data_IF_791318273098
#
_entry.id   IF_791318273098
#
_cell.length_a   1.000
_cell.length_b   1.000
_cell.length_c   1.000
_cell.angle_alpha   90.00
_cell.angle_beta   90.00
_cell.angle_gamma   90.00
#
_symmetry.space_group_name_H-M   'P 1'
#
loop_
_entity.id
_entity.type
_entity.pdbx_description
1 polymer ?
#
# COMPACT_ATOMS: atom_id res chain seq x y z
N UNK A 1 -14.96 -19.55 -17.64
CA UNK A 1 -14.24 -19.39 -16.37
C UNK A 1 -13.45 -17.78 -16.53
N UNK A 2 -14.30 -16.86 -15.63
CA UNK A 2 -13.29 -15.53 -15.65
C UNK A 2 -12.03 -15.69 -15.13
N UNK A 3 -10.97 -14.49 -16.07
CA UNK A 3 -10.03 -14.43 -15.17
C UNK A 3 -9.82 -14.22 -14.47
N UNK A 4 -9.17 -14.23 -13.17
CA UNK A 4 -9.90 -13.98 -11.68
C UNK A 4 -8.69 -12.11 -11.90
N UNK A 5 -9.72 -11.39 -11.29
CA UNK A 5 -8.98 -9.87 -11.17
C UNK A 5 -8.46 -9.73 -10.28
N UNK A 6 -7.16 -10.22 -10.50
CA UNK A 6 -6.45 -9.79 -8.92
C UNK A 6 -5.57 -8.25 -9.35
N UNK A 7 -5.87 -7.44 -8.11
CA UNK A 7 -5.58 -5.92 -8.25
C UNK A 7 -4.12 -5.74 -7.58
N UNK A 8 -3.24 -6.77 -8.06
CA UNK A 8 -1.53 -7.03 -7.94
C UNK A 8 -0.89 -7.75 -8.99
N UNK A 9 -0.09 -7.24 -9.89
CA UNK A 9 0.71 -8.16 -10.38
C UNK A 9 2.47 -8.08 -10.08
N UNK A 10 3.15 -9.45 -10.78
CA UNK A 10 4.29 -9.63 -10.10
C UNK A 10 4.83 -9.40 -11.69
N UNK A 11 6.06 -8.70 -11.65
CA UNK A 11 6.81 -8.37 -12.80
C UNK A 11 8.64 -8.84 -12.43
N UNK A 12 9.32 -9.79 -13.11
CA UNK A 12 10.69 -10.28 -12.84
C UNK A 12 11.60 -9.58 -13.90
N UNK A 13 12.44 -8.68 -13.73
CA UNK A 13 13.38 -8.36 -14.67
C UNK A 13 14.67 -8.58 -14.33
N UNK A 14 15.47 -9.71 -15.39
CA UNK A 14 16.96 -9.90 -15.02
C UNK A 14 17.26 -9.09 -16.21
N UNK A 15 18.49 -8.25 -15.09
CA UNK A 15 19.62 -7.23 -15.58
C UNK A 15 20.84 -7.68 -15.20
N UNK A 16 21.73 -7.64 -16.21
CA UNK A 16 23.03 -8.15 -15.96
C UNK A 16 23.58 -7.51 -14.80
N UNK A 17 24.63 -7.78 -13.98
CA UNK A 17 24.80 -7.47 -12.32
C UNK A 17 25.73 -6.50 -13.17
N UNK A 18 25.27 -4.79 -12.38
CA UNK A 18 26.28 -3.74 -12.77
C UNK A 18 27.95 -4.01 -13.00
N UNK A 19 28.29 -4.71 -12.09
CA UNK A 19 29.80 -5.16 -11.78
C UNK A 19 30.42 -5.96 -12.78
N UNK A 20 29.21 -7.08 -12.96
CA UNK A 20 29.77 -8.37 -13.37
C UNK A 20 29.29 -8.83 -14.87
N UNK A 21 29.06 -8.55 -16.25
CA UNK A 21 28.12 -8.83 -17.21
C UNK A 21 28.03 -10.54 -17.29
N UNK A 22 28.43 -10.96 -16.88
CA UNK A 22 28.18 -12.58 -16.79
C UNK A 22 27.20 -12.79 -15.46
N UNK A 23 27.09 -12.36 -14.72
CA UNK A 23 26.00 -12.20 -13.65
C UNK A 23 24.76 -11.47 -13.58
N UNK A 24 23.53 -12.31 -13.39
CA UNK A 24 22.44 -11.57 -13.69
C UNK A 24 21.55 -11.78 -12.37
N UNK A 25 21.06 -10.38 -12.09
CA UNK A 25 20.46 -10.00 -11.00
C UNK A 25 18.92 -9.83 -11.36
N UNK A 26 18.15 -10.68 -10.32
CA UNK A 26 16.65 -10.22 -10.42
C UNK A 26 16.23 -9.38 -9.78
N UNK A 27 15.20 -8.39 -10.54
CA UNK A 27 14.76 -7.16 -9.86
C UNK A 27 13.05 -7.39 -9.85
N UNK A 28 12.25 -7.62 -8.46
CA UNK A 28 11.10 -8.37 -8.57
C UNK A 28 10.49 -7.13 -8.16
N UNK A 29 9.15 -6.52 -8.92
CA UNK A 29 8.27 -5.65 -9.00
C UNK A 29 7.32 -5.96 -9.09
N UNK A 30 5.99 -5.10 -7.54
CA UNK A 30 4.66 -5.77 -7.60
C UNK A 30 4.27 -4.76 -8.01
N UNK A 31 3.09 -4.79 -8.56
CA UNK A 31 2.16 -3.37 -9.03
C UNK A 31 0.90 -3.91 -8.49
N UNK A 32 0.12 -2.89 -7.70
CA UNK A 32 -1.02 -2.54 -6.84
C UNK A 32 -2.31 -1.62 -7.80
N UNK A 33 -2.58 -2.06 -8.82
CA UNK A 33 -3.66 -1.38 -9.19
C UNK A 33 -4.76 -1.49 -8.67
N UNK A 34 -6.11 -0.67 -9.17
CA UNK A 34 -7.16 -0.53 -8.62
C UNK A 34 -7.65 -0.63 -7.59
N UNK A 35 -8.77 -1.35 -7.08
CA UNK A 35 -9.80 -1.36 -6.12
C UNK A 35 -9.44 -2.87 -5.29
N UNK A 36 -8.49 -2.54 -4.34
CA UNK A 36 -7.93 -3.60 -3.00
C UNK A 36 -9.80 -4.38 -2.68
N UNK A 37 -9.39 -5.52 -3.16
CA UNK A 37 -10.10 -6.95 -2.91
C UNK A 37 -11.72 -6.18 -3.15
N UNK A 38 -11.73 -5.76 -4.41
CA UNK A 38 -13.16 -5.20 -5.07
C UNK A 38 -14.33 -6.24 -4.95
N UNK A 39 -14.03 -7.49 -4.59
CA UNK A 39 -14.93 -8.60 -5.52
C UNK A 39 -14.63 -9.25 -3.88
N UNK A 40 -13.81 -10.02 -3.11
CA UNK A 40 -13.68 -10.36 -1.71
C UNK A 40 -12.18 -10.62 -1.57
N UNK A 41 -11.63 -10.27 -0.20
CA UNK A 41 -10.69 -11.11 0.12
C UNK A 41 -10.46 -12.29 0.86
N UNK A 42 -12.07 -12.55 1.24
CA UNK A 42 -12.57 -14.20 1.88
C UNK A 42 -12.67 -14.91 1.12
N UNK A 43 -13.27 -14.84 -0.28
CA UNK A 43 -13.33 -16.19 -1.05
C UNK A 43 -12.14 -16.62 -2.03
N UNK A 44 -13.02 -17.93 -2.39
CA UNK A 44 -11.77 -18.75 -3.02
C UNK A 44 -10.46 -18.18 -4.39
N UNK A 45 -11.34 -17.29 -4.95
CA UNK A 45 -10.45 -16.73 -5.85
C UNK A 45 -9.48 -15.92 -5.88
N UNK A 46 -9.63 -14.76 -5.04
CA UNK A 46 -8.20 -14.07 -4.55
C UNK A 46 -8.16 -13.71 -3.11
N UNK A 47 -7.03 -15.09 -2.86
CA UNK A 47 -6.59 -14.93 -1.44
C UNK A 47 -5.64 -14.73 -0.28
N UNK A 48 -5.77 -14.09 0.59
CA UNK A 48 -4.55 -13.89 1.33
C UNK A 48 -3.49 -14.53 1.30
N UNK A 49 -4.20 -15.80 1.63
CA UNK A 49 -2.61 -17.14 1.09
C UNK A 49 -2.15 -17.27 -0.42
N UNK A 50 -2.75 -16.43 -1.42
CA UNK A 50 -2.24 -16.42 -2.90
C UNK A 50 -1.08 -15.36 -2.88
N UNK A 51 -1.67 -14.24 -2.47
CA UNK A 51 -1.18 -13.11 -2.51
C UNK A 51 0.56 -13.28 -1.47
N UNK A 52 0.38 -14.14 -0.46
CA UNK A 52 1.39 -14.37 0.50
C UNK A 52 2.41 -15.33 -0.27
N UNK A 53 1.64 -16.34 -0.96
CA UNK A 53 2.47 -17.14 -1.81
C UNK A 53 3.46 -16.54 -3.38
N UNK A 54 2.39 -15.65 -3.48
CA UNK A 54 3.38 -14.69 -5.00
C UNK A 54 4.22 -13.76 -4.17
N UNK A 55 4.25 -12.95 -3.12
CA UNK A 55 5.41 -12.37 -2.77
C UNK A 55 6.48 -13.43 -2.36
N UNK A 56 6.67 -14.56 -1.17
CA UNK A 56 7.30 -15.53 -0.79
C UNK A 56 8.18 -16.55 -1.93
N UNK A 57 7.27 -16.21 -3.32
CA UNK A 57 7.81 -17.41 -4.44
C UNK A 57 9.23 -16.60 -4.98
N UNK A 58 9.75 -15.71 -4.54
CA UNK A 58 10.90 -15.52 -4.64
C UNK A 58 12.11 -14.56 -3.68
N UNK A 59 13.06 -14.43 -3.67
CA UNK A 59 14.06 -13.54 -2.49
C UNK A 59 14.18 -11.58 -3.04
N UNK A 60 15.39 -11.01 -2.02
CA UNK A 60 15.64 -10.27 -2.70
C UNK A 60 14.95 -8.76 -2.27
N UNK A 61 15.40 -7.92 -3.03
CA UNK A 61 14.99 -6.81 -2.45
C UNK A 61 13.73 -6.40 -3.70
N UNK A 62 12.50 -5.66 -3.26
CA UNK A 62 11.07 -6.01 -3.45
C UNK A 62 10.80 -4.05 -4.35
N UNK A 63 10.27 -4.05 -5.31
CA UNK A 63 9.83 -2.88 -5.65
C UNK A 63 7.90 -2.55 -5.93
N UNK A 64 7.46 -2.36 -4.75
CA UNK A 64 5.89 -1.86 -5.05
C UNK A 64 5.35 -0.28 -5.45
N UNK A 65 5.08 -0.48 -6.71
CA UNK A 65 3.98 0.20 -7.45
C UNK A 65 3.00 0.27 -7.12
N UNK A 66 1.97 1.36 -6.39
CA UNK A 66 0.79 1.90 -6.15
C UNK A 66 0.58 3.02 -7.10
N UNK A 67 -0.92 2.34 -7.39
CA UNK A 67 -2.25 2.92 -8.31
C UNK A 67 -3.60 2.50 -7.90
N UNK A 68 -3.48 3.12 -6.79
CA UNK A 68 -4.78 2.64 -6.55
C UNK A 68 -5.77 3.66 -5.70
N UNK A 69 -7.64 3.57 -5.19
CA UNK A 69 -8.15 4.52 -4.48
C UNK A 69 -8.59 3.77 -3.10
N UNK A 70 -8.27 2.95 -2.73
CA UNK A 70 -8.35 1.91 -1.82
C UNK A 70 -8.99 0.75 -1.76
N UNK A 71 -9.90 0.48 -1.37
CA UNK A 71 -10.87 -0.66 -0.74
C UNK A 71 -11.15 -0.87 0.44
N UNK A 72 -10.89 -2.96 0.16
CA UNK A 72 -11.13 -3.20 1.78
C UNK A 72 -10.33 -3.08 2.51
N UNK A 73 -10.29 -2.29 3.94
CA UNK A 73 -9.19 -1.92 5.10
C UNK A 73 -8.83 -3.42 5.57
N UNK A 74 -9.47 -4.37 5.68
CA UNK A 74 -8.81 -5.71 6.47
C UNK A 74 -8.30 -6.25 5.12
N UNK A 75 -8.09 -6.13 4.22
CA UNK A 75 -7.14 -7.06 3.19
C UNK A 75 -5.79 -6.17 3.17
N UNK A 76 -6.08 -4.50 3.28
CA UNK A 76 -4.91 -3.76 3.33
C UNK A 76 -4.11 -4.17 4.23
N UNK A 77 -4.72 -4.28 6.04
CA UNK A 77 -4.06 -4.38 6.68
C UNK A 77 -3.22 -5.71 6.95
N UNK A 78 -3.55 -6.91 6.46
CA UNK A 78 -2.96 -7.99 6.01
C UNK A 78 -1.95 -7.94 5.03
N UNK A 79 -2.07 -7.15 3.73
CA UNK A 79 -0.73 -6.72 3.21
C UNK A 79 0.01 -5.72 3.56
N UNK A 80 -0.32 -4.71 4.49
CA UNK A 80 0.88 -4.50 5.30
C UNK A 80 1.43 -5.28 5.84
N UNK A 81 1.01 -6.12 6.89
CA UNK A 81 1.89 -7.03 7.31
C UNK A 81 2.55 -7.82 6.97
N UNK A 82 2.57 -8.34 5.76
CA UNK A 82 3.04 -9.35 4.52
C UNK A 82 4.29 -8.22 4.24
N UNK A 83 4.00 -7.39 4.05
CA UNK A 83 5.36 -6.53 3.37
C UNK A 83 6.17 -5.96 4.27
N UNK A 84 5.85 -5.95 5.57
CA UNK A 84 6.68 -5.61 6.82
C UNK A 84 7.39 -6.77 7.13
N UNK A 85 6.65 -7.96 7.08
CA UNK A 85 7.52 -9.25 7.78
C UNK A 85 8.32 -9.95 6.34
N UNK A 86 8.60 -9.37 5.23
CA UNK A 86 9.37 -9.40 4.52
C UNK A 86 10.66 -9.52 4.51
N UNK A 87 11.87 -10.08 3.89
CA UNK A 87 13.08 -9.99 4.79
C UNK A 87 13.57 -9.25 3.56
N UNK A 88 13.60 -9.32 2.28
CA UNK A 88 13.91 -8.07 1.93
C UNK A 88 13.58 -6.19 1.94
N UNK A 89 14.14 -5.66 1.66
CA UNK A 89 14.20 -4.44 1.31
C UNK A 89 13.07 -3.63 0.17
N UNK A 90 12.01 -3.01 1.30
CA UNK A 90 10.33 -3.01 0.31
C UNK A 90 10.46 -1.48 -0.24
N UNK A 91 11.00 -1.28 -1.61
CA UNK A 91 10.50 0.09 -1.83
C UNK A 91 9.33 0.29 -2.31
N UNK A 92 8.57 1.01 -1.68
CA UNK A 92 7.02 1.67 -2.40
C UNK A 92 7.15 2.97 -3.14
N UNK A 93 6.81 2.59 -4.18
CA UNK A 93 6.82 3.63 -5.23
C UNK A 93 5.44 4.10 -5.87
N UNK A 94 4.96 5.57 -5.86
CA UNK A 94 3.63 5.89 -6.10
C UNK A 94 3.45 6.96 -7.29
N UNK A 95 2.78 6.12 -8.09
CA UNK A 95 3.03 7.10 -9.83
C UNK A 95 1.87 7.69 -9.87
N UNK A 96 0.53 7.58 -9.39
CA UNK A 96 -0.43 8.24 -9.55
C UNK A 96 -1.51 8.45 -8.05
N UNK A 97 -1.66 7.18 -7.46
CA UNK A 97 -2.80 7.72 -6.21
C UNK A 97 -2.40 6.61 -5.73
N UNK A 98 -2.40 6.92 -4.22
CA UNK A 98 -2.56 6.09 -3.16
C UNK A 98 -3.11 6.78 -2.13
N UNK A 99 -4.46 6.25 -2.18
CA UNK A 99 -5.70 6.81 -1.59
C UNK A 99 -6.31 5.25 -0.28
N UNK A 100 -6.66 5.84 0.81
CA UNK A 100 -7.66 5.07 1.97
C UNK A 100 -6.70 3.92 2.32
N UNK A 101 -7.48 3.35 1.97
CA UNK A 101 -6.47 1.65 2.23
C UNK A 101 -5.02 1.42 1.77
N UNK A 102 -5.15 1.81 0.60
CA UNK A 102 -3.58 1.78 -0.06
C UNK A 102 -2.69 2.76 0.32
N UNK A 103 -2.59 3.96 0.82
CA UNK A 103 -2.13 4.57 1.30
C UNK A 103 -1.40 3.79 2.88
N UNK A 104 -2.59 2.90 3.56
CA UNK A 104 -1.88 2.16 4.60
C UNK A 104 -0.81 1.10 4.01
N UNK A 105 -1.13 0.69 2.94
CA UNK A 105 -0.15 -0.45 2.41
C UNK A 105 1.05 0.50 1.88
N UNK A 106 1.48 1.38 2.20
CA UNK A 106 2.20 2.29 1.04
C UNK A 106 3.20 2.35 2.43
N UNK A 107 2.49 2.55 3.80
CA UNK A 107 3.07 2.96 5.23
C UNK A 107 4.17 1.42 5.30
N UNK A 108 4.08 0.66 4.85
CA UNK A 108 4.83 -1.05 5.07
C UNK A 108 6.16 -0.72 4.12
N UNK A 109 6.44 0.28 3.31
CA UNK A 109 7.77 0.82 2.32
C UNK A 109 8.44 1.03 3.64
N UNK A 110 9.92 0.09 3.81
CA UNK A 110 11.48 0.85 4.09
C UNK A 110 11.51 2.32 3.72
N UNK A 111 11.63 2.27 2.32
CA UNK A 111 11.13 3.54 1.58
C UNK A 111 10.28 3.97 0.80
N UNK A 112 9.46 4.99 0.72
CA UNK A 112 8.38 5.59 0.19
C UNK A 112 8.61 6.33 -0.63
N UNK A 113 8.47 6.80 -1.99
CA UNK A 113 8.82 7.58 -3.12
C UNK A 113 7.63 8.27 -4.03
N UNK A 114 7.12 8.80 -3.90
CA UNK A 114 5.93 9.40 -4.77
C UNK A 114 6.55 10.23 -6.34
N UNK A 115 5.68 9.81 -6.95
CA UNK A 115 5.89 10.86 -8.41
C UNK A 115 5.51 12.57 -8.22
N UNK A 116 6.62 13.25 -8.91
CA UNK A 116 5.80 14.49 -8.83
C UNK A 116 4.01 14.85 -8.95
N UNK A 117 3.75 14.42 -9.87
CA UNK A 117 2.58 14.70 -10.10
C UNK A 117 1.64 13.33 -9.25
N UNK A 118 2.34 12.68 -8.52
CA UNK A 118 1.11 11.37 -7.82
C UNK A 118 0.70 12.11 -6.45
N UNK A 119 -0.59 11.82 -5.84
CA UNK A 119 -1.02 11.98 -4.71
C UNK A 119 -1.56 11.04 -3.35
N UNK A 120 -1.24 11.00 -2.26
CA UNK A 120 -1.68 10.48 -1.05
C UNK A 120 -2.78 11.28 -0.75
N UNK A 121 -3.75 10.03 -0.15
CA UNK A 121 -5.02 10.27 0.66
C UNK A 121 -5.18 9.70 1.77
N UNK A 122 -5.46 10.53 2.87
CA UNK A 122 -6.43 9.29 4.19
C UNK A 122 -7.21 9.60 4.73
N UNK A 123 -8.30 9.00 5.09
CA UNK A 123 -9.37 9.58 5.29
C UNK A 123 -10.01 8.80 6.73
N UNK A 124 -10.92 9.12 7.13
CA UNK A 124 -11.70 7.75 8.17
C UNK A 124 -12.34 6.38 7.54
N UNK A 125 -12.17 4.89 8.34
CA UNK A 125 -13.17 4.25 7.48
C UNK A 125 -14.17 4.19 7.51
N UNK A 126 -14.90 3.85 6.24
CA UNK A 126 -16.40 4.21 6.20
C UNK A 126 -16.95 2.68 6.32
N UNK A 127 -18.64 2.42 6.77
CA UNK A 127 -19.35 1.22 6.15
C UNK A 127 -20.16 1.19 6.26
N UNK A 128 -21.08 0.43 5.54
CA UNK A 128 -22.46 0.28 5.33
C UNK A 128 -22.81 -0.53 6.44
N UNK A 129 -23.88 -0.04 7.48
CA UNK A 129 -25.03 -1.36 8.18
C UNK A 129 -26.19 -0.89 8.51
N UNK A 130 -26.78 -2.30 8.53
CA UNK A 130 -28.46 -2.13 8.71
C UNK A 130 -28.89 -2.82 10.13
N UNK A 131 -30.17 -2.23 10.55
CA UNK A 131 -30.21 -3.08 11.99
C UNK A 131 -31.31 -2.08 12.71
N UNK A 132 -30.94 -2.54 13.94
CA UNK A 132 -31.56 -1.92 14.89
C UNK A 132 -30.23 -0.66 15.64
N UNK A 133 -30.43 0.03 16.71
CA UNK A 133 -29.75 0.56 17.38
C UNK A 133 -28.61 0.49 17.94
N UNK A 134 -28.80 -0.97 18.33
CA UNK A 134 -27.72 -1.85 19.07
C UNK A 134 -26.59 -2.29 17.91
N UNK A 135 -27.06 -2.55 16.53
CA UNK A 135 -26.42 -2.98 15.46
C UNK A 135 -25.35 -1.80 14.71
N UNK A 136 -26.15 -0.40 14.57
CA UNK A 136 -25.27 0.90 14.63
C UNK A 136 -24.39 1.13 15.41
N UNK A 137 -24.59 0.32 16.91
CA UNK A 137 -23.49 1.08 17.99
C UNK A 137 -22.54 0.42 17.62
N UNK A 138 -22.65 -0.88 17.45
CA UNK A 138 -21.66 -1.99 17.14
C UNK A 138 -21.04 -1.45 15.95
N UNK A 139 -21.21 -0.98 14.66
CA UNK A 139 -20.51 -0.70 13.54
C UNK A 139 -19.84 0.55 14.38
N UNK A 140 -20.65 1.87 14.86
CA UNK A 140 -19.77 2.76 15.13
C UNK A 140 -18.01 2.22 16.21
N UNK A 141 -18.52 1.67 16.98
CA UNK A 141 -17.43 0.92 17.60
C UNK A 141 -16.10 0.13 17.14
N UNK A 142 -16.65 -0.90 16.10
CA UNK A 142 -15.52 -1.31 15.25
C UNK A 142 -15.11 -0.38 14.24
N UNK A 143 -15.23 0.68 13.95
CA UNK A 143 -14.88 1.81 12.88
C UNK A 143 -14.04 2.96 14.11
N UNK A 144 -14.34 2.72 14.80
CA UNK A 144 -13.57 3.35 15.73
C UNK A 144 -12.16 2.65 15.91
N UNK A 145 -12.07 1.89 16.13
CA UNK A 145 -11.05 0.12 16.47
C UNK A 145 -10.48 0.17 15.15
N UNK A 146 -11.01 0.34 13.80
CA UNK A 146 -10.52 0.09 12.84
C UNK A 146 -9.35 1.76 12.32
N UNK A 147 -10.15 2.69 12.67
CA UNK A 147 -9.76 3.73 12.90
C UNK A 147 -7.98 4.34 13.55
N UNK A 148 -8.50 3.33 14.66
CA UNK A 148 -7.00 3.32 15.91
C UNK A 148 -6.01 2.23 15.60
N UNK A 149 -6.52 1.14 14.38
CA UNK A 149 -5.76 0.34 13.93
C UNK A 149 -4.71 0.85 12.72
N UNK A 150 -5.31 1.72 11.72
CA UNK A 150 -4.72 2.38 10.58
C UNK A 150 -3.62 4.16 11.01
N UNK A 151 -4.25 4.53 12.43
CA UNK A 151 -3.26 5.14 13.04
C UNK A 151 -2.08 4.70 13.03
N UNK A 152 -2.34 3.56 13.46
CA UNK A 152 -0.56 2.25 14.40
C UNK A 152 0.48 2.49 13.13
N UNK A 153 -0.16 2.26 11.49
CA UNK A 153 0.51 2.19 10.35
C UNK A 153 1.22 3.55 10.23
N UNK A 154 0.17 4.57 10.39
CA UNK A 154 0.73 6.03 9.91
C UNK A 154 1.60 6.14 10.67
N UNK A 155 1.35 6.08 12.23
CA UNK A 155 2.12 6.53 13.31
C UNK A 155 3.66 6.29 13.34
N UNK A 156 3.90 4.89 12.95
CA UNK A 156 5.06 4.04 12.77
C UNK A 156 5.67 4.31 11.16
N UNK A 157 5.21 5.20 10.34
CA UNK A 157 6.18 5.77 9.35
C UNK A 157 6.34 7.20 9.42
N UNK A 158 5.57 8.09 9.97
CA UNK A 158 5.77 8.95 10.07
C UNK A 158 5.93 10.40 11.02
N UNK A 159 6.03 9.08 12.67
CA UNK A 159 6.55 9.14 13.47
C UNK A 159 5.50 10.58 14.20
N UNK A 160 4.14 11.14 13.51
CA UNK A 160 3.65 12.12 14.04
C UNK A 160 2.93 11.68 15.16
N UNK A 161 1.80 12.25 15.89
CA UNK A 161 1.45 12.38 17.07
C UNK A 161 0.09 11.79 16.80
N UNK A 162 -0.71 10.67 17.39
CA UNK A 162 -2.14 10.16 17.02
C UNK A 162 -3.42 11.01 17.13
N UNK A 163 -3.42 12.12 17.91
CA UNK A 163 -4.05 13.46 17.72
C UNK A 163 -3.98 14.07 15.98
N UNK A 164 -2.50 14.69 15.64
CA UNK A 164 -2.69 15.15 14.41
C UNK A 164 -3.01 14.24 13.35
N UNK A 165 -2.62 12.50 13.68
CA UNK A 165 -3.13 11.39 12.03
C UNK A 165 -4.82 11.58 12.36
N UNK A 166 -5.34 11.58 13.53
CA UNK A 166 -6.65 11.43 13.81
C UNK A 166 -7.49 12.90 13.19
N UNK A 167 -6.81 14.09 13.61
CA UNK A 167 -7.33 14.98 12.71
C UNK A 167 -7.37 15.29 11.13
N UNK A 168 -6.07 14.37 10.56
CA UNK A 168 -5.71 14.81 9.13
C UNK A 168 -7.07 13.73 8.47
N UNK A 169 -6.98 12.55 9.30
CA UNK A 169 -8.34 11.78 8.47
C UNK A 169 -9.49 11.97 8.76
N UNK A 170 -9.95 12.90 9.64
CA UNK A 170 -11.08 13.62 10.33
C UNK A 170 -11.25 14.82 8.49
N UNK A 171 -10.89 15.33 8.03
CA UNK A 171 -10.26 16.58 7.22
C UNK A 171 -10.49 15.56 5.90
N UNK A 172 -10.55 14.35 5.28
CA UNK A 172 -9.95 13.67 4.13
C UNK A 172 -9.06 14.79 3.68
N UNK A 173 -7.75 14.44 4.12
CA UNK A 173 -6.44 15.06 3.62
C UNK A 173 -6.24 14.30 2.99
N UNK A 174 -5.59 15.38 1.61
CA UNK A 174 -5.09 15.11 0.24
C UNK A 174 -3.60 15.76 0.31
N UNK A 175 -2.60 15.22 0.07
CA UNK A 175 -1.00 15.42 -0.55
C UNK A 175 -0.34 15.11 -1.23
N UNK A 176 -0.35 16.10 -2.05
CA UNK A 176 0.87 16.40 -3.41
C UNK A 176 2.07 15.46 -2.62
N UNK A 177 2.85 15.62 -3.40
CA UNK A 177 4.48 15.24 -3.47
C UNK A 177 5.32 15.88 -2.29
N UNK A 178 4.78 16.99 -2.40
CA UNK A 178 5.76 18.44 -1.63
C UNK A 178 4.93 18.37 0.10
N UNK A 179 3.35 17.91 0.21
CA UNK A 179 2.91 17.46 1.22
C UNK A 179 3.43 16.65 2.19
N UNK A 180 3.29 15.10 1.27
CA UNK A 180 3.51 14.10 1.48
C UNK A 180 5.04 13.56 2.13
N UNK A 181 6.11 14.28 1.36
CA UNK A 181 7.25 14.66 2.20
C UNK A 181 7.01 15.02 3.50
N UNK A 182 6.79 16.40 3.45
CA UNK A 182 6.98 17.52 5.21
C UNK A 182 6.06 16.85 5.64
N UNK A 183 5.09 15.54 5.78
CA UNK A 183 4.24 15.18 6.71
C UNK A 183 4.92 13.57 6.92
N UNK A 184 6.02 13.43 6.39
CA UNK A 184 6.62 12.07 6.58
C UNK A 184 5.51 11.11 5.42
N UNK A 185 4.89 11.24 4.97
CA UNK A 185 4.05 10.38 4.53
C UNK A 185 5.16 9.69 3.05
N UNK A 186 5.95 9.94 2.99
CA UNK A 186 6.96 9.97 2.07
C UNK A 186 8.42 9.98 2.05
N UNK A 187 9.17 9.37 1.72
CA UNK A 187 10.53 9.52 2.20
C UNK A 187 11.31 10.79 0.91
N UNK A 188 10.79 10.80 -0.02
CA UNK A 188 11.32 12.12 -1.12
C UNK A 188 10.19 11.64 -2.45
N UNK A 189 10.94 11.99 -3.02
CA UNK A 189 10.54 12.34 -4.56
C UNK A 189 11.00 11.62 -5.63
N UNK A 190 10.30 10.86 -6.47
CA UNK A 190 11.42 10.18 -7.59
C UNK A 190 11.55 11.23 -8.79
N UNK A 191 13.24 10.85 -8.93
CA UNK A 191 13.66 11.57 -9.89
C UNK A 191 13.04 10.96 -11.39
N UNK A 192 13.15 11.52 -12.54
CA UNK A 192 13.11 11.29 -13.92
C UNK A 192 14.25 10.18 -14.46
N UNK A 193 15.30 9.83 -13.28
CA UNK A 193 16.53 9.18 -14.22
C UNK A 193 16.18 7.26 -13.07
N UNK A 194 15.32 8.01 -12.08
CA UNK A 194 14.87 6.66 -11.45
C UNK A 194 13.61 6.23 -12.01
N UNK A 195 12.72 6.72 -12.46
CA UNK A 195 11.47 5.91 -13.45
C UNK A 195 11.94 5.30 -14.38
N UNK A 196 13.22 5.80 -15.19
CA UNK A 196 13.80 4.90 -16.47
C UNK A 196 14.28 4.35 -15.84
N UNK A 197 15.18 3.85 -15.11
CA UNK A 197 15.91 2.76 -14.66
C UNK A 197 14.85 1.76 -13.92
N UNK A 198 13.93 1.87 -13.75
CA UNK A 198 12.64 0.39 -13.54
C UNK A 198 11.89 0.20 -14.71
N UNK A 199 11.65 0.83 -15.60
CA UNK A 199 11.20 0.49 -16.64
C UNK A 199 11.66 -0.58 -17.92
N UNK A 200 13.13 -0.76 -17.86
CA UNK A 200 13.97 -1.34 -18.52
C UNK A 200 14.21 -3.50 -18.13
#
# INVERSE_FOLDING_TARGET
MNPQKKFWKWVRNKTPAPNNPNEVTESRTLFLNGTIAEESWFDDDVTPALFRSDLESGTGDITVWVNSPGGDCFAAAQIYNMLRDYKGKVTVKIDGLAASAASVIAMAGDEVLVSPVSMIMIHNPSTIAMGDTAEMQKAIEMLSEVKASIINAYQEKTGLSRNKLSRLMDEETWMDAGKAVELHFADGVTSRDELYNTKT
#
